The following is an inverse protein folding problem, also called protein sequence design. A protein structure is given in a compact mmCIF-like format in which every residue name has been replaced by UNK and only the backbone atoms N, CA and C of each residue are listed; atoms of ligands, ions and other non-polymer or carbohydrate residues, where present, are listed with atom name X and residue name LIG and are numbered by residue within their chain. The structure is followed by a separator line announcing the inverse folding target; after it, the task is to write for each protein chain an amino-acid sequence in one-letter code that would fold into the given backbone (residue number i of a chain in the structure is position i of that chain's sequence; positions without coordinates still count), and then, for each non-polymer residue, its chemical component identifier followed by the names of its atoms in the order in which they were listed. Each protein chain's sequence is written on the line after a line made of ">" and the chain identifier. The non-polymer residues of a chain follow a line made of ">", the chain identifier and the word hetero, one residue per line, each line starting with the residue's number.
data_IF_334267905917
#
_entry.id   IF_334267905917
#
_cell.length_a   1.000
_cell.length_b   1.000
_cell.length_c   1.000
_cell.angle_alpha   90.00
_cell.angle_beta   90.00
_cell.angle_gamma   90.00
#
_symmetry.space_group_name_H-M   'P 1'
#
loop_
_entity.id
_entity.type
_entity.pdbx_description
1 polymer ?
#
# COMPACT_ATOMS: atom_id res chain seq x y z
N UNK A 1 6.69 25.39 39.41
CA UNK A 1 6.90 24.00 40.06
C UNK A 1 7.39 22.84 39.38
N UNK A 2 9.06 22.83 39.86
CA UNK A 2 9.71 21.73 39.82
C UNK A 2 9.48 20.31 40.52
N UNK A 3 8.86 18.88 39.88
CA UNK A 3 9.18 17.85 40.76
C UNK A 3 10.14 16.80 40.02
N UNK A 4 11.66 16.58 40.94
CA UNK A 4 12.48 15.50 40.36
C UNK A 4 11.59 14.08 41.21
N UNK A 5 11.93 13.06 41.01
CA UNK A 5 11.83 11.66 41.62
C UNK A 5 13.61 11.02 41.28
N UNK A 6 13.95 10.88 41.99
CA UNK A 6 15.29 9.93 41.52
C UNK A 6 15.28 8.27 42.01
N UNK A 7 16.06 7.44 41.22
CA UNK A 7 15.66 5.80 41.95
C UNK A 7 16.98 5.87 41.44
N UNK A 8 17.44 4.84 42.96
CA UNK A 8 19.29 4.64 43.17
C UNK A 8 19.38 2.83 42.97
N UNK A 9 20.72 2.55 42.44
CA UNK A 9 20.74 1.59 42.05
C UNK A 9 21.72 0.84 43.39
N UNK A 10 21.19 -0.54 43.51
CA UNK A 10 21.85 -1.46 44.57
C UNK A 10 22.29 -2.69 43.94
N UNK A 11 23.31 -2.93 44.19
CA UNK A 11 24.34 -4.39 43.86
C UNK A 11 24.46 -5.62 44.68
N UNK A 12 23.92 -6.46 44.75
CA UNK A 12 24.89 -7.55 45.35
C UNK A 12 25.43 -8.74 44.48
N UNK A 13 26.76 -9.18 44.62
CA UNK A 13 27.29 -10.34 44.16
C UNK A 13 27.20 -11.24 45.49
N UNK A 14 27.12 -12.48 45.06
CA UNK A 14 27.86 -13.43 46.40
C UNK A 14 28.88 -14.97 45.63
N UNK A 15 29.86 -14.66 46.06
CA UNK A 15 30.42 -15.91 44.86
C UNK A 15 30.18 -17.20 45.90
N UNK A 16 30.53 -18.37 45.62
CA UNK A 16 30.59 -19.62 46.13
C UNK A 16 31.29 -20.49 45.72
N UNK A 17 32.77 -20.83 46.39
CA UNK A 17 34.18 -21.61 45.52
C UNK A 17 33.47 -23.20 46.18
N UNK A 18 34.16 -24.21 45.07
CA UNK A 18 34.85 -25.06 45.28
C UNK A 18 34.03 -26.61 45.90
N UNK A 19 35.32 -27.03 45.33
CA UNK A 19 34.61 -28.83 45.39
C UNK A 19 34.88 -30.17 44.22
N UNK A 20 36.32 -30.44 43.89
CA UNK A 20 36.82 -31.08 43.66
C UNK A 20 36.55 -33.03 43.83
N UNK A 21 36.06 -33.90 43.66
CA UNK A 21 35.75 -35.59 43.87
C UNK A 21 35.77 -36.33 42.60
N UNK A 22 36.76 -37.12 42.57
CA UNK A 22 36.41 -38.04 41.42
C UNK A 22 36.09 -39.76 41.66
N UNK A 23 35.25 -40.46 41.10
CA UNK A 23 35.25 -42.01 41.20
C UNK A 23 33.98 -42.46 41.06
N UNK A 24 33.49 -43.03 39.51
CA UNK A 24 32.69 -44.40 39.25
C UNK A 24 31.52 -44.93 40.01
N UNK A 25 30.52 -44.79 39.18
CA UNK A 25 29.64 -46.21 39.15
C UNK A 25 28.02 -45.99 38.78
N UNK A 26 28.33 -46.59 37.07
CA UNK A 26 26.97 -47.30 36.84
C UNK A 26 26.09 -46.55 36.60
N UNK A 27 25.27 -46.24 35.43
CA UNK A 27 24.36 -46.38 34.90
C UNK A 27 24.31 -46.50 33.19
N UNK A 28 23.40 -47.62 32.85
CA UNK A 28 22.02 -47.98 31.45
C UNK A 28 21.04 -48.47 32.42
N UNK A 29 19.93 -48.24 31.43
CA UNK A 29 19.74 -47.04 30.39
C UNK A 29 18.52 -46.56 30.41
N UNK A 30 18.38 -45.36 29.79
CA UNK A 30 16.84 -44.83 29.54
C UNK A 30 17.25 -44.24 28.41
N UNK A 31 16.37 -44.71 27.47
CA UNK A 31 15.82 -44.69 25.95
C UNK A 31 16.36 -43.31 25.49
N UNK A 32 16.52 -43.24 24.15
CA UNK A 32 16.65 -42.76 22.90
C UNK A 32 15.31 -42.38 22.78
N UNK A 33 15.44 -41.13 23.00
CA UNK A 33 14.16 -40.18 22.03
C UNK A 33 14.61 -39.77 20.65
N UNK A 34 14.71 -40.41 19.86
CA UNK A 34 15.04 -40.19 18.20
C UNK A 34 15.02 -38.74 18.21
N UNK A 35 16.42 -38.25 17.73
CA UNK A 35 16.53 -37.43 16.47
C UNK A 35 15.69 -37.59 15.24
N UNK A 36 14.84 -36.78 15.08
CA UNK A 36 14.21 -36.80 13.78
C UNK A 36 15.35 -36.71 13.01
N UNK A 37 15.83 -37.22 11.69
CA UNK A 37 16.58 -37.02 10.80
C UNK A 37 15.67 -35.81 9.90
N UNK A 38 16.04 -34.71 9.41
CA UNK A 38 15.37 -33.97 8.52
C UNK A 38 16.05 -35.16 7.40
N UNK A 39 14.99 -34.85 6.46
CA UNK A 39 15.47 -35.70 4.91
C UNK A 39 16.42 -34.52 4.50
N UNK A 40 17.42 -34.87 3.39
CA UNK A 40 17.82 -33.93 3.10
C UNK A 40 17.00 -33.30 2.15
N UNK A 41 16.77 -31.78 1.58
CA UNK A 41 16.30 -30.68 1.07
C UNK A 41 16.64 -31.38 -0.11
N UNK A 42 16.31 -32.23 -0.79
CA UNK A 42 16.32 -32.19 -2.21
C UNK A 42 16.23 -30.67 -2.85
N UNK A 43 17.63 -30.27 -3.05
CA UNK A 43 17.58 -29.08 -3.81
C UNK A 43 17.59 -28.86 -5.53
N UNK A 44 16.53 -28.78 -5.90
CA UNK A 44 15.76 -28.66 -7.40
C UNK A 44 16.41 -27.94 -8.69
N UNK A 45 16.38 -26.54 -8.44
CA UNK A 45 17.45 -25.73 -9.03
C UNK A 45 18.87 -25.81 -8.58
N UNK A 46 19.86 -25.67 -9.64
CA UNK A 46 20.86 -25.64 -9.36
C UNK A 46 21.86 -24.07 -10.22
N UNK A 47 21.15 -23.72 -11.03
CA UNK A 47 21.60 -22.66 -11.54
C UNK A 47 20.65 -21.60 -11.57
N UNK A 48 20.94 -19.94 -11.58
CA UNK A 48 20.09 -18.99 -11.88
C UNK A 48 19.43 -19.13 -13.06
N UNK A 49 19.23 -19.74 -13.83
CA UNK A 49 18.45 -19.97 -15.07
C UNK A 49 17.29 -21.03 -15.20
N UNK A 50 17.59 -21.75 -13.83
CA UNK A 50 16.23 -22.88 -13.52
C UNK A 50 15.54 -22.04 -12.79
N UNK A 51 16.05 -21.31 -12.11
CA UNK A 51 15.03 -20.58 -11.16
C UNK A 51 14.06 -19.41 -11.63
N UNK A 52 15.09 -18.89 -13.10
CA UNK A 52 14.16 -17.74 -13.91
C UNK A 52 13.26 -18.53 -14.59
N UNK A 53 13.31 -19.90 -14.98
CA UNK A 53 12.93 -20.69 -16.05
C UNK A 53 11.17 -20.66 -14.87
N UNK A 54 11.25 -20.83 -13.40
CA UNK A 54 10.39 -20.88 -12.39
C UNK A 54 9.35 -19.84 -12.58
N UNK A 55 10.30 -18.52 -12.04
CA UNK A 55 9.40 -17.44 -12.29
C UNK A 55 8.83 -17.23 -13.79
N UNK A 56 8.96 -17.57 -14.93
CA UNK A 56 8.27 -17.47 -16.24
C UNK A 56 7.12 -18.80 -16.06
N UNK A 57 7.53 -19.92 -15.62
CA UNK A 57 6.28 -21.00 -15.37
C UNK A 57 5.26 -20.61 -14.36
N UNK A 58 5.84 -19.90 -13.35
CA UNK A 58 4.85 -19.22 -12.25
C UNK A 58 3.77 -17.95 -12.83
N UNK A 59 4.32 -17.19 -14.01
CA UNK A 59 3.89 -16.29 -14.48
C UNK A 59 4.12 -14.88 -14.17
N UNK A 60 5.30 -14.97 -12.99
CA UNK A 60 5.87 -13.40 -12.49
C UNK A 60 6.14 -12.47 -13.97
N UNK A 61 5.80 -11.46 -13.64
CA UNK A 61 6.76 -10.53 -14.70
C UNK A 61 8.49 -10.92 -14.80
N UNK A 62 8.74 -10.82 -15.81
CA UNK A 62 10.13 -10.65 -16.08
C UNK A 62 10.52 -9.60 -17.85
N UNK A 63 11.19 -8.76 -17.41
CA UNK A 63 11.58 -8.09 -18.01
C UNK A 63 12.96 -8.52 -19.07
N UNK A 64 13.58 -7.32 -19.51
CA UNK A 64 14.97 -7.97 -20.01
C UNK A 64 15.55 -8.70 -18.83
N UNK A 65 16.87 -9.60 -19.27
CA UNK A 65 17.47 -10.63 -18.05
C UNK A 65 18.80 -10.31 -19.08
N UNK A 66 20.11 -9.80 -17.82
CA UNK A 66 20.90 -10.31 -18.81
C UNK A 66 21.89 -10.47 -17.49
N UNK A 67 23.40 -11.54 -18.33
CA UNK A 67 24.14 -11.66 -16.96
C UNK A 67 24.99 -10.24 -16.26
N UNK A 68 24.87 -10.36 -14.90
CA UNK A 68 25.54 -9.80 -13.95
C UNK A 68 27.24 -9.40 -14.19
N UNK A 69 27.86 -8.22 -14.01
CA UNK A 69 28.90 -8.10 -14.62
C UNK A 69 29.74 -8.69 -13.05
N UNK A 70 31.20 -9.49 -13.10
CA UNK A 70 31.72 -10.31 -12.42
C UNK A 70 32.58 -9.11 -11.06
N UNK A 71 32.68 -8.12 -11.65
CA UNK A 71 33.41 -6.56 -10.72
C UNK A 71 32.36 -6.31 -9.86
N UNK A 72 30.94 -6.48 -9.95
CA UNK A 72 29.63 -6.04 -9.36
C UNK A 72 29.85 -7.17 -7.86
N UNK A 73 30.38 -6.47 -6.44
CA UNK A 73 30.55 -7.21 -5.65
C UNK A 73 31.72 -8.16 -5.67
N UNK A 74 32.88 -7.70 -5.89
CA UNK A 74 34.28 -7.96 -6.00
C UNK A 74 34.33 -9.88 -6.30
N UNK A 75 33.45 -10.68 -7.04
CA UNK A 75 33.57 -12.14 -7.46
C UNK A 75 33.23 -13.35 -6.64
N UNK A 76 32.81 -12.82 -5.19
CA UNK A 76 32.04 -13.12 -4.02
C UNK A 76 30.79 -14.41 -4.75
N UNK A 77 29.77 -14.55 -5.88
CA UNK A 77 29.45 -15.31 -5.87
C UNK A 77 29.73 -16.20 -7.53
N UNK A 78 29.12 -17.04 -7.24
CA UNK A 78 29.27 -17.88 -8.12
C UNK A 78 28.28 -17.44 -10.12
N UNK A 79 27.51 -17.36 -9.92
CA UNK A 79 26.58 -16.71 -10.75
C UNK A 79 25.47 -15.80 -10.47
N UNK A 80 24.92 -14.81 -11.49
CA UNK A 80 24.08 -13.71 -11.27
C UNK A 80 23.36 -12.97 -12.40
N UNK A 81 22.24 -12.94 -12.50
CA UNK A 81 21.62 -11.98 -13.40
C UNK A 81 20.67 -10.71 -12.89
N UNK A 82 20.93 -9.80 -13.77
CA UNK A 82 19.80 -8.81 -13.51
C UNK A 82 18.85 -8.69 -14.48
N UNK A 83 17.49 -8.38 -13.59
CA UNK A 83 16.25 -8.88 -14.04
C UNK A 83 15.67 -7.32 -14.21
N UNK A 84 14.83 -7.20 -14.95
CA UNK A 84 14.45 -6.21 -15.13
C UNK A 84 12.96 -6.81 -14.91
N UNK A 85 12.05 -5.27 -14.65
CA UNK A 85 10.45 -5.53 -13.93
C UNK A 85 9.72 -4.18 -14.91
N UNK A 86 9.69 -4.57 -15.61
CA UNK A 86 8.97 -3.31 -16.91
C UNK A 86 7.77 -2.03 -15.99
N UNK A 87 7.03 -3.01 -15.03
CA UNK A 87 6.17 -2.81 -14.07
C UNK A 87 6.55 -1.77 -13.50
N UNK A 88 7.62 -1.74 -12.79
CA UNK A 88 8.77 -0.59 -12.01
C UNK A 88 9.41 0.31 -12.46
N UNK A 89 9.64 -0.11 -13.76
CA UNK A 89 9.93 1.64 -15.05
C UNK A 89 11.08 0.79 -15.88
N UNK A 90 11.82 1.83 -16.76
CA UNK A 90 12.60 0.75 -17.96
C UNK A 90 14.07 0.77 -17.38
N UNK A 91 14.55 0.91 -15.94
CA UNK A 91 15.79 0.25 -15.75
C UNK A 91 16.07 -0.32 -14.18
N UNK A 92 14.46 -0.36 -13.72
CA UNK A 92 13.70 -1.07 -12.34
C UNK A 92 13.86 -2.70 -12.61
N UNK A 93 14.37 -3.25 -11.46
CA UNK A 93 14.05 -4.64 -11.13
C UNK A 93 14.68 -5.22 -9.95
N UNK A 94 15.46 -6.00 -10.39
CA UNK A 94 16.32 -6.33 -9.21
C UNK A 94 17.37 -7.41 -9.50
N UNK A 95 17.67 -8.70 -8.91
CA UNK A 95 19.00 -9.11 -9.13
C UNK A 95 18.90 -10.67 -8.44
N UNK A 96 19.01 -11.72 -8.63
CA UNK A 96 19.12 -13.25 -8.87
C UNK A 96 20.70 -13.59 -8.58
N UNK A 97 21.23 -14.11 -7.34
CA UNK A 97 22.50 -14.16 -7.45
C UNK A 97 22.57 -16.20 -6.97
N UNK A 98 23.22 -16.76 -7.15
CA UNK A 98 23.73 -18.03 -6.83
C UNK A 98 25.67 -18.49 -6.24
N UNK A 99 25.73 -18.17 -4.78
CA UNK A 99 26.67 -18.32 -4.24
C UNK A 99 27.70 -19.97 -3.96
N UNK A 100 28.95 -20.55 -3.96
CA UNK A 100 29.16 -21.34 -3.56
C UNK A 100 29.12 -21.49 -2.21
N UNK A 101 28.81 -20.73 -1.25
CA UNK A 101 28.73 -20.86 0.22
C UNK A 101 28.15 -20.17 0.76
N UNK A 102 27.85 -20.20 1.98
CA UNK A 102 26.55 -19.19 2.86
C UNK A 102 27.58 -18.08 3.07
N UNK A 103 28.35 -18.15 3.67
CA UNK A 103 29.27 -16.59 4.00
C UNK A 103 29.41 -16.03 3.29
N UNK A 104 29.71 -15.84 1.78
CA UNK A 104 29.64 -14.93 0.90
C UNK A 104 27.99 -14.17 0.29
N UNK A 105 27.21 -15.42 1.00
CA UNK A 105 25.30 -15.01 0.37
C UNK A 105 25.41 -14.17 1.49
N UNK A 106 25.89 -14.53 2.84
CA UNK A 106 24.81 -13.49 3.90
C UNK A 106 26.23 -12.16 3.95
N UNK A 107 27.66 -12.02 3.32
CA UNK A 107 27.93 -10.55 2.82
C UNK A 107 27.32 -10.10 1.94
N UNK A 108 26.82 -10.54 0.71
CA UNK A 108 26.01 -9.83 0.02
C UNK A 108 24.72 -9.06 0.43
N UNK A 109 23.73 -10.31 1.17
CA UNK A 109 22.68 -9.50 1.90
C UNK A 109 22.57 -8.73 2.87
N UNK A 110 23.56 -8.66 4.02
CA UNK A 110 24.23 -7.40 4.35
C UNK A 110 24.54 -6.19 4.15
N UNK A 111 25.18 -6.67 2.98
CA UNK A 111 25.28 -4.99 2.16
C UNK A 111 24.22 -4.51 1.66
N UNK A 112 23.22 -4.88 1.31
CA UNK A 112 21.59 -4.50 0.57
C UNK A 112 20.78 -4.27 1.84
N UNK A 113 20.72 -4.54 2.89
CA UNK A 113 20.05 -4.78 4.31
C UNK A 113 20.29 -3.42 4.71
N UNK A 114 22.02 -3.42 4.86
CA UNK A 114 22.68 -1.76 5.34
C UNK A 114 22.87 -0.39 4.49
N UNK A 115 22.36 -0.83 3.79
CA UNK A 115 22.22 -0.09 2.33
C UNK A 115 20.76 0.53 2.73
N UNK A 116 19.81 -0.16 2.81
CA UNK A 116 18.23 -0.13 2.79
C UNK A 116 18.32 1.16 4.25
N UNK A 117 19.16 0.60 5.37
CA UNK A 117 19.17 0.78 6.72
C UNK A 117 19.39 2.67 6.71
N UNK A 118 20.28 3.12 5.38
CA UNK A 118 20.92 4.15 5.09
C UNK A 118 19.97 5.18 4.94
N UNK A 119 19.26 4.78 4.10
CA UNK A 119 18.04 5.66 3.64
C UNK A 119 16.87 4.81 3.16
N UNK A 120 15.48 5.41 3.08
CA UNK A 120 14.34 4.77 2.82
C UNK A 120 14.77 4.53 0.58
N UNK A 121 15.03 5.37 0.64
CA UNK A 121 15.38 5.52 -0.94
C UNK A 121 16.34 4.89 -1.90
N UNK A 122 17.06 3.80 -0.95
CA UNK A 122 17.99 2.60 -1.10
C UNK A 122 17.16 1.47 -0.37
N UNK A 123 16.05 1.17 -0.27
CA UNK A 123 15.46 -0.24 0.35
C UNK A 123 15.57 -0.66 -0.74
N UNK A 124 15.82 -2.50 -0.59
CA UNK A 124 15.39 -3.10 -0.90
C UNK A 124 14.87 -4.46 -0.51
N UNK A 125 14.26 -5.22 -0.91
CA UNK A 125 13.41 -6.75 -0.77
C UNK A 125 14.91 -7.42 -1.31
N UNK A 126 15.35 -8.13 0.63
CA UNK A 126 15.81 -9.49 -0.27
C UNK A 126 15.04 -10.58 0.41
N UNK A 127 15.33 -11.69 -0.28
CA UNK A 127 15.06 -13.08 0.28
C UNK A 127 15.95 -14.12 -0.20
N UNK A 128 16.43 -15.01 0.82
CA UNK A 128 17.44 -16.31 0.52
C UNK A 128 16.53 -17.82 0.89
N UNK A 129 17.30 -18.26 -0.07
CA UNK A 129 16.92 -20.24 -0.29
C UNK A 129 17.70 -20.54 -0.37
N UNK A 130 18.52 -21.61 0.16
CA UNK A 130 19.63 -22.51 0.11
C UNK A 130 21.14 -21.62 -0.34
N UNK A 131 21.63 -21.71 -1.46
CA UNK A 131 22.51 -20.92 -1.23
C UNK A 131 21.86 -19.34 -2.79
N UNK A 132 20.94 -19.15 -2.77
CA UNK A 132 20.82 -18.08 -3.38
C UNK A 132 19.56 -16.70 -2.74
N UNK A 133 20.36 -15.79 -3.60
CA UNK A 133 19.83 -14.13 -2.72
C UNK A 133 18.95 -13.86 -4.01
N UNK A 134 17.59 -13.72 -3.46
CA UNK A 134 16.83 -12.67 -4.56
C UNK A 134 17.09 -11.02 -3.52
N UNK A 135 17.28 -10.27 -4.65
CA UNK A 135 17.08 -9.14 -4.33
C UNK A 135 16.23 -8.29 -5.19
N UNK A 136 15.08 -7.47 -5.36
CA UNK A 136 14.66 -6.72 -5.57
C UNK A 136 14.62 -5.31 -5.35
N UNK A 137 13.74 -4.12 -6.37
CA UNK A 137 14.09 -2.31 -6.02
C UNK A 137 12.77 -2.39 -5.07
N UNK A 138 13.22 -1.59 -3.80
CA UNK A 138 12.12 -1.31 -2.74
C UNK A 138 10.87 -0.96 -2.94
N UNK A 139 10.76 0.12 -4.19
CA UNK A 139 9.62 0.23 -5.28
C UNK A 139 8.36 -0.70 -5.36
N UNK A 140 9.01 -2.44 -5.00
CA UNK A 140 8.32 -3.02 -5.56
C UNK A 140 7.05 -3.29 -4.30
N UNK A 141 5.92 -3.80 -4.44
CA UNK A 141 5.09 -4.41 -3.24
C UNK A 141 5.24 -5.24 -2.59
N UNK A 142 4.93 -5.52 -1.11
CA UNK A 142 5.87 -6.53 -1.20
C UNK A 142 4.88 -8.26 -0.91
N UNK A 143 4.03 -7.95 -1.41
CA UNK A 143 3.11 -8.89 -1.55
C UNK A 143 3.38 -9.61 -3.30
N UNK A 144 3.88 -8.39 -4.13
CA UNK A 144 4.40 -9.06 -5.36
C UNK A 144 5.61 -9.35 -5.28
N UNK A 145 7.04 -8.92 -4.59
CA UNK A 145 7.90 -9.62 -4.04
C UNK A 145 7.64 -11.16 -3.30
N UNK A 146 7.08 -10.93 -2.46
CA UNK A 146 6.60 -12.45 -1.76
C UNK A 146 6.15 -13.55 -3.01
N UNK A 147 5.40 -13.38 -4.01
CA UNK A 147 5.07 -14.25 -4.48
C UNK A 147 7.08 -14.84 -5.52
N UNK A 148 7.79 -13.82 -5.83
CA UNK A 148 9.12 -14.00 -6.24
C UNK A 148 9.77 -14.82 -5.17
N UNK A 149 9.84 -14.69 -3.84
CA UNK A 149 10.37 -15.04 -2.59
C UNK A 149 9.61 -16.28 -2.61
N UNK A 150 8.47 -16.94 -2.43
CA UNK A 150 7.95 -18.31 -3.07
C UNK A 150 7.77 -19.32 -4.01
N UNK A 151 7.90 -18.16 -4.89
CA UNK A 151 8.60 -19.26 -6.09
C UNK A 151 10.22 -19.84 -6.51
N UNK A 152 11.43 -18.85 -5.58
CA UNK A 152 12.61 -19.02 -5.09
C UNK A 152 12.21 -20.33 -4.40
N UNK A 153 11.65 -20.08 -3.22
CA UNK A 153 11.59 -21.46 -2.26
C UNK A 153 11.02 -22.38 -2.64
N UNK A 154 9.96 -22.11 -3.35
CA UNK A 154 9.37 -23.82 -4.43
C UNK A 154 10.57 -24.01 -5.26
N UNK A 155 11.45 -23.21 -5.94
CA UNK A 155 12.62 -23.88 -7.06
C UNK A 155 13.66 -24.06 -6.69
N UNK A 156 13.79 -24.02 -5.27
CA UNK A 156 15.29 -24.28 -4.31
C UNK A 156 14.73 -25.46 -3.26
N UNK A 157 13.52 -25.56 -2.53
CA UNK A 157 13.68 -26.84 -1.75
C UNK A 157 12.51 -27.58 -1.98
N UNK A 158 11.42 -27.29 -2.92
CA UNK A 158 10.20 -28.16 -3.67
C UNK A 158 9.14 -27.40 -2.57
N UNK A 159 8.97 -26.57 -1.88
CA UNK A 159 7.98 -26.34 -1.42
C UNK A 159 7.72 -24.49 -0.77
N UNK A 160 7.00 -23.90 0.18
CA UNK A 160 7.27 -22.49 0.42
C UNK A 160 6.43 -22.71 1.66
N UNK A 161 6.38 -21.96 2.99
CA UNK A 161 5.95 -21.77 4.17
C UNK A 161 5.39 -19.99 4.25
N UNK A 162 5.96 -19.27 2.38
CA UNK A 162 5.90 -17.94 2.37
C UNK A 162 3.91 -18.30 2.33
N UNK A 163 3.21 -17.30 3.52
CA UNK A 163 1.98 -17.47 2.95
C UNK A 163 1.55 -15.92 2.13
N UNK A 164 1.29 -16.27 0.70
CA UNK A 164 1.04 -14.87 -0.10
C UNK A 164 -0.12 -14.37 0.23
N UNK A 165 -0.37 -13.37 0.82
CA UNK A 165 -1.91 -12.99 1.00
C UNK A 165 -2.37 -12.72 -0.49
N UNK A 166 -3.34 -13.38 -1.00
CA UNK A 166 -4.03 -13.16 -2.27
C UNK A 166 -4.89 -11.81 -2.05
N UNK A 167 -3.82 -10.91 -1.99
CA UNK A 167 -4.61 -9.39 -2.82
C UNK A 167 -4.78 -9.99 -3.96
N UNK A 168 -6.55 -9.89 -4.48
CA UNK A 168 -7.18 -9.67 -5.40
C UNK A 168 -6.37 -9.07 -6.55
N UNK A 169 -5.88 -9.50 -7.84
CA UNK A 169 -5.70 -8.68 -9.10
C UNK A 169 -6.66 -7.23 -9.27
N UNK A 170 -6.13 -6.18 -8.17
CA UNK A 170 -6.87 -5.07 -8.66
C UNK A 170 -7.15 -4.48 -9.72
N UNK A 171 -8.10 -4.28 -10.75
CA UNK A 171 -7.68 -3.43 -12.07
C UNK A 171 -7.18 -1.96 -11.69
N UNK A 172 -5.73 -1.53 -11.83
CA UNK A 172 -5.27 -0.38 -11.08
C UNK A 172 -5.56 0.97 -12.19
N UNK A 173 -6.96 1.81 -11.48
CA UNK A 173 -7.39 2.53 -12.18
C UNK A 173 -6.17 3.79 -12.03
N UNK A 174 -5.80 4.74 -12.75
CA UNK A 174 -5.25 5.88 -12.68
C UNK A 174 -5.66 6.79 -11.84
N UNK A 175 -6.85 6.81 -11.61
CA UNK A 175 -7.77 8.07 -10.79
C UNK A 175 -9.17 7.73 -10.45
N UNK A 176 -9.52 8.48 -9.39
CA UNK A 176 -10.76 8.08 -8.82
C UNK A 176 -11.90 8.26 -10.01
N UNK A 177 -11.93 9.06 -10.62
CA UNK A 177 -13.02 9.18 -11.45
C UNK A 177 -13.34 8.28 -12.06
N UNK A 178 -11.96 7.43 -13.08
CA UNK A 178 -12.63 6.33 -13.95
C UNK A 178 -12.53 5.18 -13.07
N UNK A 179 -12.64 4.64 -11.75
CA UNK A 179 -12.07 3.61 -11.08
C UNK A 179 -13.45 3.19 -11.05
N UNK A 180 -13.44 1.46 -10.94
CA UNK A 180 -15.09 0.42 -11.08
C UNK A 180 -14.76 -0.36 -9.60
N UNK A 181 -15.76 -1.12 -9.79
CA UNK A 181 -15.26 -1.83 -8.24
C UNK A 181 -14.36 -2.65 -8.33
N UNK A 182 -13.80 -2.79 -7.34
CA UNK A 182 -12.44 -3.57 -7.14
C UNK A 182 -11.06 -3.01 -7.53
N UNK A 183 -11.26 -2.22 -7.81
CA UNK A 183 -10.01 -1.14 -8.20
C UNK A 183 -9.14 -0.45 -7.33
N UNK A 184 -8.02 -0.53 -7.23
CA UNK A 184 -7.31 0.43 -6.44
C UNK A 184 -6.64 1.53 -6.84
N UNK A 185 -6.56 2.46 -6.41
CA UNK A 185 -6.26 3.92 -6.53
C UNK A 185 -5.44 4.13 -5.08
N UNK A 186 -4.53 4.57 -5.97
CA UNK A 186 -3.22 5.16 -4.70
C UNK A 186 -3.29 6.93 -4.88
N UNK A 187 -3.13 7.50 -3.81
CA UNK A 187 -3.18 8.70 -3.79
C UNK A 187 -1.92 9.07 -2.52
N UNK A 188 -0.48 9.34 -3.10
CA UNK A 188 0.72 9.72 -2.35
C UNK A 188 -0.02 10.82 -0.68
N UNK A 189 -0.88 11.73 -0.94
CA UNK A 189 -1.42 12.55 -0.31
C UNK A 189 -2.44 11.38 1.07
N UNK A 190 -3.47 11.23 0.68
CA UNK A 190 -4.76 10.44 1.36
C UNK A 190 -4.94 9.09 1.74
N UNK A 191 -4.20 8.43 0.81
CA UNK A 191 -3.56 6.98 1.28
C UNK A 191 -4.45 6.20 -0.35
N UNK A 192 -4.90 5.17 0.14
CA UNK A 192 -4.85 4.08 -0.95
C UNK A 192 -6.52 3.83 -0.83
N UNK A 193 -7.45 3.98 -1.75
CA UNK A 193 -8.81 3.88 -2.43
C UNK A 193 -9.12 2.38 -2.95
N UNK A 194 -9.98 1.61 -2.23
CA UNK A 194 -10.43 0.03 -3.06
C UNK A 194 -12.06 0.51 -2.97
N UNK A 195 -12.36 0.59 -4.81
CA UNK A 195 -13.74 1.08 -4.65
C UNK A 195 -14.41 -0.39 -4.27
N UNK A 196 -15.70 0.29 -3.69
CA UNK A 196 -16.11 -0.92 -2.93
C UNK A 196 -17.84 -0.85 -3.63
N UNK A 197 -18.49 0.23 -4.44
CA UNK A 197 -19.59 0.39 -5.20
C UNK A 197 -19.76 1.71 -5.98
N UNK A 198 -20.71 1.69 -7.22
CA UNK A 198 -20.88 2.77 -7.87
C UNK A 198 -22.08 2.63 -7.53
N UNK A 199 -22.62 3.92 -7.87
CA UNK A 199 -23.95 4.39 -7.65
C UNK A 199 -24.25 5.08 -9.10
N UNK A 200 -26.07 5.03 -9.16
CA UNK A 200 -26.59 6.45 -9.71
C UNK A 200 -26.46 7.35 -9.83
N UNK A 201 -26.48 8.65 -10.73
CA UNK A 201 -26.77 10.02 -10.05
C UNK A 201 -27.54 10.60 -11.13
N UNK A 202 -28.40 11.35 -10.82
CA UNK A 202 -29.10 11.77 -11.73
C UNK A 202 -27.98 12.76 -12.83
N UNK A 203 -28.50 12.82 -13.75
CA UNK A 203 -27.97 13.16 -15.52
C UNK A 203 -28.82 14.60 -15.90
N UNK A 204 -28.47 15.50 -14.53
CA UNK A 204 -28.57 16.70 -14.40
C UNK A 204 -28.45 17.89 -14.03
N UNK A 205 -28.01 18.76 -14.37
CA UNK A 205 -27.42 19.87 -14.55
C UNK A 205 -27.78 21.29 -13.38
N UNK A 206 -27.22 21.30 -12.43
CA UNK A 206 -27.78 22.54 -11.60
C UNK A 206 -26.97 23.75 -11.56
N UNK A 207 -27.51 25.15 -10.80
CA UNK A 207 -26.52 26.05 -11.47
C UNK A 207 -26.63 26.94 -9.88
N UNK A 208 -25.77 27.57 -9.85
CA UNK A 208 -25.56 28.94 -8.43
C UNK A 208 -24.82 29.78 -9.38
N UNK A 209 -25.61 31.22 -9.43
CA UNK A 209 -25.35 32.34 -10.11
C UNK A 209 -24.76 31.82 -11.51
N UNK A 210 -23.56 32.09 -11.50
CA UNK A 210 -23.04 32.20 -13.23
C UNK A 210 -22.14 30.76 -13.03
N UNK A 211 -22.44 29.83 -11.94
CA UNK A 211 -21.76 28.80 -12.38
C UNK A 211 -22.54 27.41 -12.44
N UNK A 212 -22.26 26.56 -13.46
CA UNK A 212 -23.57 25.68 -13.39
C UNK A 212 -22.56 24.29 -13.79
N UNK A 213 -23.13 23.28 -12.52
CA UNK A 213 -22.50 22.16 -12.11
C UNK A 213 -22.88 20.41 -12.11
N UNK A 214 -22.60 19.83 -12.60
CA UNK A 214 -23.48 18.07 -12.36
C UNK A 214 -22.22 17.19 -11.65
N UNK A 215 -23.68 16.47 -11.04
CA UNK A 215 -22.52 15.20 -10.47
C UNK A 215 -22.27 14.12 -11.76
N UNK A 216 -21.37 13.95 -12.05
CA UNK A 216 -20.90 12.85 -12.98
C UNK A 216 -20.73 11.84 -12.63
N UNK A 217 -20.49 11.34 -11.20
CA UNK A 217 -20.27 9.86 -10.83
C UNK A 217 -20.42 10.05 -9.35
N UNK A 218 -20.83 9.01 -8.64
CA UNK A 218 -20.88 8.86 -6.89
C UNK A 218 -20.12 7.03 -6.85
N UNK A 219 -19.01 6.96 -6.27
CA UNK A 219 -18.76 5.98 -5.56
C UNK A 219 -18.58 5.87 -4.18
N UNK A 220 -18.48 4.46 -3.61
CA UNK A 220 -17.60 4.21 -1.80
C UNK A 220 -16.83 3.82 -2.23
N UNK A 221 -15.72 3.80 -1.24
CA UNK A 221 -14.41 3.10 -1.48
C UNK A 221 -14.19 3.06 -0.16
N UNK A 222 -13.18 1.64 0.64
CA UNK A 222 -12.74 1.62 1.49
C UNK A 222 -11.02 2.19 1.63
N UNK A 223 -11.03 3.76 2.55
CA UNK A 223 -9.44 4.21 2.04
C UNK A 223 -8.62 3.77 3.25
N UNK A 224 -7.61 3.24 2.86
CA UNK A 224 -6.75 3.23 3.89
C UNK A 224 -5.61 4.72 3.93
N UNK A 225 -5.86 5.39 5.00
CA UNK A 225 -4.98 7.06 4.85
C UNK A 225 -3.68 6.66 5.43
N UNK A 226 -2.78 7.56 4.39
CA UNK A 226 -1.27 7.87 4.54
C UNK A 226 -1.51 8.34 5.95
N UNK A 227 -1.92 8.95 6.23
CA UNK A 227 -2.03 9.65 7.72
C UNK A 227 -3.26 9.25 8.41
N UNK A 228 -3.56 8.83 9.53
CA UNK A 228 -4.72 9.03 10.37
C UNK A 228 -5.72 10.07 10.61
N UNK A 229 -4.45 11.27 10.92
CA UNK A 229 -5.32 12.52 11.49
C UNK A 229 -5.72 13.09 9.81
N UNK A 230 -5.81 12.70 8.48
CA UNK A 230 -6.69 13.19 7.24
C UNK A 230 -8.09 12.67 7.77
N UNK A 231 -8.73 11.50 8.42
CA UNK A 231 -10.02 11.10 8.63
C UNK A 231 -10.10 11.23 10.14
N UNK A 232 -11.39 10.73 10.50
CA UNK A 232 -12.10 11.22 11.78
C UNK A 232 -11.54 10.19 12.95
N UNK A 233 -11.17 9.08 12.43
CA UNK A 233 -11.29 8.16 13.71
C UNK A 233 -10.51 6.38 13.56
N UNK A 234 -9.78 6.29 12.67
CA UNK A 234 -9.43 4.70 11.87
C UNK A 234 -8.17 5.05 10.93
N UNK A 235 -7.10 3.67 11.18
CA UNK A 235 -6.19 3.33 9.99
C UNK A 235 -7.11 3.08 8.26
N UNK A 236 -8.27 2.92 8.67
CA UNK A 236 -9.15 2.35 7.58
C UNK A 236 -10.32 2.94 8.08
N UNK A 237 -11.12 3.91 7.05
CA UNK A 237 -12.01 3.59 6.73
C UNK A 237 -13.50 3.88 5.58
N UNK A 238 -14.71 4.03 5.44
CA UNK A 238 -15.49 3.86 4.42
C UNK A 238 -15.26 4.99 3.98
N UNK A 239 -15.17 5.58 2.85
CA UNK A 239 -15.34 6.99 2.58
C UNK A 239 -16.56 7.06 0.61
N UNK A 240 -17.11 8.15 0.68
CA UNK A 240 -18.13 8.20 -0.52
C UNK A 240 -17.43 9.17 -1.22
N UNK A 241 -16.96 8.96 -2.55
CA UNK A 241 -16.23 10.07 -3.60
C UNK A 241 -17.19 10.30 -4.21
N UNK A 242 -18.10 12.10 -4.62
CA UNK A 242 -18.69 12.88 -5.52
C UNK A 242 -17.91 13.23 -6.43
N UNK A 243 -18.03 12.79 -7.87
CA UNK A 243 -16.81 13.16 -9.08
C UNK A 243 -17.96 14.75 -9.50
N UNK A 244 -17.62 15.45 -9.60
CA UNK A 244 -18.19 17.23 -9.98
C UNK A 244 -17.68 17.46 -10.98
N UNK A 245 -18.24 18.33 -12.36
CA UNK A 245 -18.03 19.09 -13.20
C UNK A 245 -18.50 20.55 -12.99
N UNK A 246 -17.67 20.99 -13.02
CA UNK A 246 -18.54 23.01 -12.95
C UNK A 246 -17.88 23.56 -14.08
N UNK A 247 -18.77 24.24 -14.54
CA UNK A 247 -18.54 26.05 -15.30
C UNK A 247 -18.98 27.26 -14.82
N UNK A 248 -17.70 28.07 -14.89
CA UNK A 248 -17.94 29.67 -15.10
C UNK A 248 -18.85 30.16 -16.77
N UNK A 249 -19.67 30.22 -16.60
CA UNK A 249 -20.72 30.84 -17.48
C UNK A 249 -20.58 32.36 -17.78
N UNK A 250 -19.77 33.13 -16.94
CA UNK A 250 -19.43 34.35 -17.33
C UNK A 250 -17.35 34.94 -17.01
N UNK A 251 -17.77 35.95 -17.69
CA UNK A 251 -15.76 36.48 -17.96
C UNK A 251 -15.30 36.46 -16.56
N UNK A 252 -16.19 36.79 -15.53
CA UNK A 252 -15.24 37.56 -13.89
C UNK A 252 -15.15 36.23 -13.74
N UNK A 253 -14.03 36.82 -12.56
CA UNK A 253 -13.19 35.24 -11.57
C UNK A 253 -15.00 35.07 -10.47
N UNK A 254 -14.56 33.85 -10.18
CA UNK A 254 -16.16 33.72 -9.28
C UNK A 254 -15.37 32.23 -8.27
N UNK A 255 -16.05 32.44 -7.13
CA UNK A 255 -15.31 31.02 -6.28
C UNK A 255 -16.87 30.07 -6.18
N UNK A 256 -16.76 28.95 -6.21
CA UNK A 256 -17.78 28.09 -6.19
C UNK A 256 -16.85 26.67 -5.53
N UNK A 257 -17.62 26.41 -4.10
CA UNK A 257 -16.60 25.50 -3.09
C UNK A 257 -17.34 24.10 -2.85
N UNK A 258 -17.12 23.69 -3.68
CA UNK A 258 -17.63 21.68 -3.59
C UNK A 258 -17.17 21.21 -2.59
N UNK A 259 -16.07 21.14 -2.68
CA UNK A 259 -15.29 20.62 -1.09
C UNK A 259 -15.78 21.14 0.40
N UNK A 260 -16.92 22.17 0.17
CA UNK A 260 -17.53 22.46 1.66
C UNK A 260 -18.74 22.04 1.67
N UNK A 261 -19.26 21.10 0.65
CA UNK A 261 -20.74 20.49 1.01
C UNK A 261 -21.09 19.85 1.92
N UNK A 262 -21.65 20.15 2.16
CA UNK A 262 -22.82 18.87 3.36
C UNK A 262 -23.40 17.71 2.72
N UNK A 263 -23.61 16.84 3.07
CA UNK A 263 -24.48 15.47 2.88
C UNK A 263 -25.32 15.31 4.30
N UNK A 264 -26.27 15.21 3.74
CA UNK A 264 -27.34 14.41 4.63
C UNK A 264 -28.50 13.21 4.18
N UNK A 265 -28.42 12.08 5.43
CA UNK A 265 -29.14 11.25 5.23
C UNK A 265 -30.08 10.89 5.70
N UNK A 266 -30.82 10.00 4.96
CA UNK A 266 -32.72 9.23 5.57
C UNK A 266 -32.58 9.13 6.35
N UNK A 267 -31.35 8.53 7.09
CA UNK A 267 -30.81 7.77 8.61
C UNK A 267 -30.77 9.00 9.51
N UNK A 268 -30.83 10.27 9.17
CA UNK A 268 -30.55 12.15 9.68
C UNK A 268 -29.13 11.58 10.16
N UNK A 269 -27.95 11.34 9.38
CA UNK A 269 -26.36 11.87 9.84
C UNK A 269 -26.18 12.74 8.66
N UNK A 270 -25.49 14.02 9.29
CA UNK A 270 -24.90 14.70 9.01
C UNK A 270 -23.32 14.65 8.44
N UNK A 271 -22.60 14.50 7.44
CA UNK A 271 -21.58 14.18 6.93
C UNK A 271 -21.06 15.52 6.46
N UNK A 272 -20.03 15.99 7.14
CA UNK A 272 -19.22 17.20 6.19
C UNK A 272 -18.28 16.21 4.95
N UNK A 273 -18.04 17.47 4.53
CA UNK A 273 -17.08 17.06 3.23
C UNK A 273 -15.41 16.86 3.71
N UNK A 274 -14.79 16.40 3.75
CA UNK A 274 -13.15 16.11 3.68
C UNK A 274 -12.51 17.35 2.85
N UNK A 275 -12.36 18.85 3.22
CA UNK A 275 -11.66 19.39 2.28
C UNK A 275 -10.19 19.29 2.56
N UNK A 276 -9.58 18.53 3.12
CA UNK A 276 -7.80 17.44 2.95
C UNK A 276 -8.12 17.31 1.80
N UNK A 277 -8.82 15.79 1.93
CA UNK A 277 -8.61 15.21 0.42
C UNK A 277 -9.49 15.20 -0.31
N UNK A 278 -10.20 15.79 -0.42
CA UNK A 278 -11.33 16.52 -1.57
C UNK A 278 -10.24 16.99 -3.06
N UNK A 279 -9.93 16.79 -3.98
CA UNK A 279 -9.57 17.62 -4.95
C UNK A 279 -10.37 18.38 -5.74
N UNK A 280 -11.00 19.38 -5.85
CA UNK A 280 -11.61 20.25 -6.69
C UNK A 280 -10.79 21.75 -6.64
N UNK A 281 -10.86 22.55 -7.76
CA UNK A 281 -10.36 23.84 -7.64
C UNK A 281 -11.69 24.75 -7.48
N UNK A 282 -11.48 25.51 -6.80
CA UNK A 282 -12.45 26.29 -6.10
C UNK A 282 -12.79 28.30 -7.15
N UNK A 283 -11.84 28.25 -7.67
CA UNK A 283 -11.87 29.31 -7.95
C UNK A 283 -11.48 29.15 -9.62
N UNK A 284 -12.71 30.10 -10.37
CA UNK A 284 -12.67 29.50 -11.85
C UNK A 284 -12.63 31.53 -12.35
N UNK A 285 -11.16 31.40 -13.38
CA UNK A 285 -11.05 32.72 -13.81
C UNK A 285 -11.63 32.72 -15.04
N UNK A 286 -12.33 33.31 -15.26
CA UNK A 286 -13.82 33.30 -16.57
C UNK A 286 -14.34 32.20 -16.69
N UNK A 287 -14.58 31.65 -18.37
CA UNK A 287 -15.32 30.67 -18.61
C UNK A 287 -14.39 29.19 -18.78
N UNK A 288 -13.89 29.42 -17.80
CA UNK A 288 -13.45 27.45 -17.89
C UNK A 288 -14.26 26.51 -17.12
N UNK A 289 -13.98 25.51 -17.69
CA UNK A 289 -14.80 23.85 -17.04
C UNK A 289 -13.86 23.43 -15.77
N UNK A 290 -13.78 22.83 -14.46
CA UNK A 290 -13.10 22.10 -14.03
C UNK A 290 -13.82 21.16 -13.31
N UNK A 291 -12.82 20.20 -12.46
CA UNK A 291 -13.62 18.93 -12.55
C UNK A 291 -12.71 18.58 -11.13
N UNK A 292 -13.33 17.56 -10.46
CA UNK A 292 -12.82 17.20 -9.27
C UNK A 292 -13.59 16.15 -8.44
N UNK A 293 -13.68 16.17 -6.97
CA UNK A 293 -13.72 14.71 -6.23
C UNK A 293 -13.92 15.63 -4.69
N UNK A 294 -15.05 15.64 -4.64
CA UNK A 294 -15.41 15.90 -3.22
C UNK A 294 -15.64 14.83 -2.46
N UNK A 295 -15.11 13.93 -1.08
CA UNK A 295 -14.95 13.28 -0.50
C UNK A 295 -15.20 13.60 0.48
N UNK A 296 -16.53 12.39 1.37
CA UNK A 296 -16.82 12.45 2.50
C UNK A 296 -16.74 11.19 3.29
N UNK A 297 -16.45 11.36 4.53
CA UNK A 297 -15.83 10.24 5.75
C UNK A 297 -17.06 9.22 6.27
N UNK A 298 -17.19 8.10 5.58
CA UNK A 298 -18.95 7.33 5.90
C UNK A 298 -18.35 7.27 7.42
N UNK A 299 -17.55 6.46 8.10
CA UNK A 299 -16.99 5.62 9.21
C UNK A 299 -17.21 4.53 8.63
N UNK A 300 -17.17 3.40 9.79
CA UNK A 300 -17.62 2.01 9.72
C UNK A 300 -18.88 1.64 9.13
N UNK A 301 -19.86 2.30 9.16
CA UNK A 301 -21.06 1.96 8.71
C UNK A 301 -21.59 2.40 7.24
N UNK A 302 -20.41 2.90 6.67
CA UNK A 302 -20.79 3.30 5.11
C UNK A 302 -22.22 3.92 4.88
N UNK A 303 -22.76 3.37 4.14
CA UNK A 303 -24.19 3.65 3.85
C UNK A 303 -25.13 2.62 4.08
N UNK A 304 -24.69 1.86 5.12
CA UNK A 304 -26.05 0.61 5.23
C UNK A 304 -26.93 0.98 5.80
N UNK A 305 -28.49 0.71 5.45
CA UNK A 305 -29.79 1.48 5.39
C UNK A 305 -30.17 2.57 4.71
N UNK A 306 -29.11 3.26 4.20
CA UNK A 306 -29.13 4.52 3.43
C UNK A 306 -29.77 4.54 2.05
N UNK A 307 -30.60 5.21 2.14
CA UNK A 307 -31.97 4.89 0.60
C UNK A 307 -31.88 6.66 -0.22
N UNK A 308 -31.37 7.66 0.71
CA UNK A 308 -31.38 8.73 -0.28
C UNK A 308 -30.21 9.73 0.36
N UNK A 309 -29.45 10.07 -0.31
CA UNK A 309 -28.49 11.44 0.14
C UNK A 309 -28.83 12.51 -0.55
N UNK A 310 -29.15 13.61 0.19
CA UNK A 310 -29.04 15.04 0.29
C UNK A 310 -27.61 15.90 0.28
N UNK A 311 -26.85 16.08 -0.78
CA UNK A 311 -26.25 17.06 -0.91
C UNK A 311 -25.90 18.80 -0.69
N UNK A 312 -26.05 19.39 -0.07
CA UNK A 312 -25.99 20.70 0.39
C UNK A 312 -24.70 21.68 -0.24
N UNK A 313 -24.97 22.36 -1.66
CA UNK A 313 -23.92 23.12 -2.08
C UNK A 313 -24.00 24.37 -1.82
N UNK A 314 -22.74 25.03 -1.15
CA UNK A 314 -22.99 26.56 -0.57
C UNK A 314 -22.97 27.38 -1.92
N UNK A 315 -23.59 28.32 -1.85
CA UNK A 315 -23.20 29.58 -3.36
C UNK A 315 -22.38 29.98 -3.15
N UNK A 316 -22.31 30.26 -4.96
CA UNK A 316 -21.20 30.70 -5.38
C UNK A 316 -20.78 32.06 -5.01
N UNK A 317 -19.80 32.91 -4.72
CA UNK A 317 -19.65 33.97 -4.72
C UNK A 317 -18.35 34.64 -5.50
N UNK A 318 -18.29 35.74 -5.49
CA UNK A 318 -17.53 37.03 -5.90
C UNK A 318 -17.30 37.61 -5.61
N UNK A 319 -15.69 37.92 -5.22
CA UNK A 319 -15.28 39.21 -4.21
C UNK A 319 -15.85 39.41 -2.66
N UNK A 320 -15.86 38.00 -2.26
CA UNK A 320 -16.07 37.62 -0.89
C UNK A 320 -17.48 38.07 -0.89
N UNK A 321 -18.36 38.21 -1.73
CA UNK A 321 -20.53 38.17 -1.62
C UNK A 321 -20.85 36.84 -2.17
N UNK A 322 -21.46 36.42 -1.21
CA UNK A 322 -22.33 35.32 -2.43
C UNK A 322 -23.23 35.91 -3.08
N UNK A 323 -23.72 35.29 -4.20
CA UNK A 323 -24.22 35.81 -5.47
C UNK A 323 -25.17 35.23 -6.07
N UNK A 324 -25.11 33.73 -5.75
CA UNK A 324 -26.02 32.54 -6.01
C UNK A 324 -26.80 32.45 -4.80
N UNK A 325 -27.44 31.07 -4.63
CA UNK A 325 -28.05 30.42 -4.17
C UNK A 325 -27.23 28.92 -3.56
N UNK A 326 -27.83 28.08 -2.00
CA UNK A 326 -27.03 27.10 -1.94
C UNK A 326 -28.56 26.21 -2.88
N UNK A 327 -27.45 25.21 -3.29
CA UNK A 327 -28.15 24.51 -4.04
C UNK A 327 -28.23 22.62 -3.49
N UNK A 328 -29.75 22.07 -3.18
CA UNK A 328 -29.72 20.99 -2.66
C UNK A 328 -30.15 20.33 -3.35
N UNK A 329 -29.18 19.06 -3.96
CA UNK A 329 -29.21 18.13 -5.00
C UNK A 329 -29.64 16.59 -3.94
N UNK A 330 -30.45 15.79 -4.56
CA UNK A 330 -31.26 14.65 -3.76
C UNK A 330 -30.54 13.73 -4.57
N UNK A 331 -29.67 12.78 -4.39
CA UNK A 331 -29.33 11.53 -5.01
C UNK A 331 -30.24 9.79 -4.35
N UNK A 332 -30.79 8.79 -5.13
CA UNK A 332 -30.93 7.88 -4.49
C UNK A 332 -29.94 6.78 -4.26
N UNK A 333 -29.75 6.44 -3.21
CA UNK A 333 -28.61 5.14 -2.77
C UNK A 333 -28.99 3.55 -3.74
N UNK A 334 -28.81 4.07 -5.55
CA UNK A 334 -29.04 2.74 -6.15
C UNK A 334 -27.75 2.42 -6.88
N UNK A 335 -27.22 1.00 -6.44
CA UNK A 335 -26.05 0.34 -6.69
C UNK A 335 -26.43 0.14 -8.62
N UNK A 336 -25.01 0.52 -9.46
CA UNK A 336 -25.45 0.38 -10.98
C UNK A 336 -25.01 -1.28 -11.04
#
# INVERSE_FOLDING_TARGET
>A
MKKQLIFSAALVLSLGLAGCGDDKAKEEPQKENGTKAEEPQKVLAKTVDDVLKHFKDDGLELGEVSDLPKDEFGNIRKEGKRILIPSLGDDSGGRLFLFDNEENLKKAKSYYDELGNSSPMFYSHTHQSGLFLLQMNGDMEDNEFAKFAATLETAVTGSTNIEIKEESKANKADNLTEANVGDVVKNDFAGTYTITDLYEVPNEKYKSADVEFSIDGMKTAKLVAQNPELIETAAETNVLILSITGENLSDDTVDFHPSTTKMITDTKRQIDSNVMISSFESEFIGKVIQKGEVIFDLGEDGLEGVKELKFVFDSTSKDNRFIGEKVTVVVPVNKK
#
